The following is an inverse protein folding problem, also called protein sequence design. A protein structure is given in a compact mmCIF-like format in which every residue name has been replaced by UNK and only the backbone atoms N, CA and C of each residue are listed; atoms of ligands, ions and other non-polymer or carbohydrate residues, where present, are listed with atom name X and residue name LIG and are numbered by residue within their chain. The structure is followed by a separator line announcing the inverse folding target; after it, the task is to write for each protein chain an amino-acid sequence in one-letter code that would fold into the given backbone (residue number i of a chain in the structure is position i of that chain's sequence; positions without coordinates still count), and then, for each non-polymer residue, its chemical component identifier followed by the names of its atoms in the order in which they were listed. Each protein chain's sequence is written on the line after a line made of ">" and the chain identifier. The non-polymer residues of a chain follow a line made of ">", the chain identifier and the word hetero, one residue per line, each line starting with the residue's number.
data_IF_714179690630
#
_entry.id   IF_714179690630
#
_cell.length_a   1.000
_cell.length_b   1.000
_cell.length_c   1.000
_cell.angle_alpha   90.00
_cell.angle_beta   90.00
_cell.angle_gamma   90.00
#
_symmetry.space_group_name_H-M   'P 1'
#
loop_
_entity.id
_entity.type
_entity.pdbx_description
1 polymer ?
#
# COMPACT_ATOMS: atom_id res chain seq x y z
N UNK A 1 3.36 -0.12 -13.24
CA UNK A 1 1.55 -0.29 -13.54
C UNK A 1 1.63 1.35 -12.91
N UNK A 2 1.02 2.40 -14.54
CA UNK A 2 0.44 3.89 -13.79
C UNK A 2 -0.92 4.04 -13.30
N UNK A 3 -1.86 2.76 -12.72
CA UNK A 3 -3.14 2.52 -12.04
C UNK A 3 -2.47 2.75 -10.86
N UNK A 4 -3.09 3.86 -9.46
CA UNK A 4 -3.23 2.85 -8.16
C UNK A 4 -3.60 1.67 -8.09
N UNK A 5 -3.88 0.83 -7.14
CA UNK A 5 -4.66 0.09 -6.70
C UNK A 5 -5.70 0.65 -6.14
N UNK A 6 -7.29 0.17 -6.75
CA UNK A 6 -8.45 0.30 -6.45
C UNK A 6 -8.93 -0.18 -4.97
N UNK A 7 -10.46 0.21 -5.05
CA UNK A 7 -11.20 -0.54 -3.48
C UNK A 7 -10.35 -0.33 -2.35
N UNK A 8 -9.68 0.24 -2.08
CA UNK A 8 -8.78 0.37 -0.80
C UNK A 8 -9.81 -0.05 0.24
N UNK A 9 -9.54 -1.21 1.13
CA UNK A 9 -10.63 -0.97 2.38
C UNK A 9 -9.73 -1.35 3.35
N UNK A 10 -9.98 -0.70 4.58
CA UNK A 10 -9.06 -1.32 5.60
C UNK A 10 -10.04 -1.25 6.83
N UNK A 11 -9.91 -2.18 7.68
CA UNK A 11 -10.31 -3.02 8.53
C UNK A 11 -8.99 -2.68 10.07
N UNK A 12 -9.72 -1.98 11.29
CA UNK A 12 -8.54 -1.51 12.23
C UNK A 12 -9.24 -2.55 13.55
N UNK A 13 -8.47 -3.56 13.98
CA UNK A 13 -8.81 -4.47 15.22
C UNK A 13 -7.68 -4.39 16.33
N UNK A 14 -8.47 -2.99 17.29
CA UNK A 14 -7.34 -2.74 18.02
C UNK A 14 -5.80 -1.83 17.33
N UNK A 15 -5.30 -2.42 17.51
CA UNK A 15 -3.69 -1.79 16.81
C UNK A 15 -3.35 -2.71 15.36
N UNK A 16 -4.14 -3.73 15.29
CA UNK A 16 -3.47 -4.16 14.10
C UNK A 16 -5.09 -3.41 12.69
N UNK A 17 -4.57 -3.14 11.55
CA UNK A 17 -4.89 -2.54 10.62
C UNK A 17 -4.87 -3.41 9.19
N UNK A 18 -5.85 -4.21 8.91
CA UNK A 18 -5.89 -4.89 7.98
C UNK A 18 -6.20 -4.29 6.69
N UNK A 19 -5.32 -4.23 5.47
CA UNK A 19 -5.38 -3.23 4.76
C UNK A 19 -5.61 -4.65 3.02
N UNK A 20 -6.71 -4.53 2.77
CA UNK A 20 -7.03 -5.11 0.85
C UNK A 20 -7.12 -4.12 0.16
N UNK A 21 -6.41 -4.53 -1.15
CA UNK A 21 -7.34 -3.28 -2.73
C UNK A 21 -7.60 -4.82 -3.43
N UNK A 22 -8.20 -4.20 -4.71
CA UNK A 22 -7.74 -4.55 -6.25
C UNK A 22 -6.80 -4.72 -6.41
N UNK A 23 -6.17 -5.89 -7.06
CA UNK A 23 -4.95 -6.24 -7.69
C UNK A 23 -4.92 -5.27 -8.74
N UNK A 24 -3.95 -4.40 -8.91
CA UNK A 24 -3.99 -3.62 -10.52
C UNK A 24 -3.52 -4.59 -11.36
N UNK A 25 -3.94 -4.50 -12.49
CA UNK A 25 -3.77 -5.23 -13.59
C UNK A 25 -2.79 -4.28 -14.79
N UNK A 26 -1.54 -5.03 -14.79
CA UNK A 26 -1.08 -3.92 -16.09
C UNK A 26 -1.22 -4.04 -17.57
N UNK A 27 -1.47 -3.09 -17.59
CA UNK A 27 -1.66 -2.98 -19.16
C UNK A 27 -1.07 -3.86 -20.57
N UNK A 28 -1.21 -3.78 -21.74
CA UNK A 28 -0.32 -4.67 -22.48
C UNK A 28 0.71 -3.67 -22.97
N UNK A 29 0.85 -2.51 -22.68
CA UNK A 29 2.44 -2.15 -22.94
C UNK A 29 2.97 -1.84 -21.49
N UNK A 30 2.67 -2.60 -20.26
CA UNK A 30 2.95 -2.29 -18.94
C UNK A 30 3.79 -3.74 -18.47
N UNK A 31 4.56 -3.55 -17.46
CA UNK A 31 5.35 -5.07 -16.95
C UNK A 31 4.38 -4.98 -15.90
N UNK A 32 4.40 -6.58 -16.30
CA UNK A 32 3.41 -7.35 -14.87
C UNK A 32 3.49 -6.98 -13.89
N UNK A 33 2.67 -6.15 -12.48
CA UNK A 33 2.87 -6.06 -11.57
C UNK A 33 3.23 -7.51 -10.38
N UNK A 34 4.20 -7.32 -10.20
CA UNK A 34 5.09 -8.28 -9.47
C UNK A 34 5.03 -7.74 -7.74
N UNK A 35 4.56 -7.09 -7.17
CA UNK A 35 3.94 -7.12 -5.93
C UNK A 35 3.27 -5.32 -5.68
N UNK A 36 3.56 -5.35 -4.22
CA UNK A 36 2.76 -3.78 -3.87
C UNK A 36 4.07 -3.60 -2.74
N UNK A 37 4.05 -1.73 -2.89
CA UNK A 37 4.62 -1.14 -1.25
C UNK A 37 3.60 -0.57 -0.76
N UNK A 38 3.69 -1.06 0.64
CA UNK A 38 2.83 0.19 1.71
C UNK A 38 4.05 1.35 2.51
N UNK A 39 3.46 2.33 2.07
CA UNK A 39 4.10 3.33 3.30
C UNK A 39 3.15 3.82 4.12
N UNK A 40 4.18 3.70 5.64
CA UNK A 40 3.23 3.99 6.62
C UNK A 40 4.04 4.98 7.14
N UNK A 41 3.07 6.64 7.26
CA UNK A 41 3.87 7.28 7.73
C UNK A 41 3.16 7.44 8.90
N UNK A 42 3.47 8.20 9.92
CA UNK A 42 2.83 8.99 11.19
C UNK A 42 2.98 10.76 11.12
N UNK A 43 1.46 10.88 10.91
CA UNK A 43 1.51 12.73 10.80
C UNK A 43 2.19 12.96 12.41
N UNK A 44 3.33 13.98 12.14
CA UNK A 44 3.65 14.64 12.95
C UNK A 44 5.07 14.20 13.88
N UNK A 45 5.51 12.74 12.89
CA UNK A 45 6.51 11.94 13.32
C UNK A 45 7.67 12.27 12.09
N UNK A 46 9.11 11.95 11.82
CA UNK A 46 9.80 12.01 10.29
C UNK A 46 9.94 10.45 10.42
N UNK A 47 9.37 9.52 11.16
CA UNK A 47 9.41 8.16 10.74
C UNK A 47 8.77 7.69 10.01
N UNK A 48 8.86 7.54 8.29
CA UNK A 48 8.18 6.26 7.58
C UNK A 48 8.16 5.05 7.58
N UNK A 49 7.73 3.70 7.58
CA UNK A 49 7.69 2.48 7.52
C UNK A 49 7.70 2.32 5.54
N UNK A 50 8.05 1.01 5.57
CA UNK A 50 8.16 0.61 3.94
C UNK A 50 7.44 -1.01 4.66
N UNK A 51 6.75 -1.51 3.94
CA UNK A 51 6.28 -3.16 3.68
C UNK A 51 5.88 -3.05 2.12
N UNK A 52 6.71 -4.39 1.62
CA UNK A 52 6.38 -5.04 0.22
C UNK A 52 5.79 -6.30 0.75
N UNK A 53 4.75 -6.06 -0.42
CA UNK A 53 4.03 -7.76 -0.26
C UNK A 53 3.65 -7.96 -1.78
N UNK A 54 3.85 -9.60 -2.24
CA UNK A 54 3.11 -9.36 -3.73
C UNK A 54 1.78 -9.70 -3.58
N UNK A 55 1.38 -9.90 -2.28
CA UNK A 55 -0.03 -9.80 -2.04
C UNK A 55 -1.25 -8.31 -2.21
N UNK A 56 -1.92 -8.71 -2.44
CA UNK A 56 -3.45 -7.44 -2.47
C UNK A 56 -3.62 -7.05 -1.66
N UNK A 57 -3.02 -7.56 -0.26
CA UNK A 57 -3.35 -7.55 1.06
C UNK A 57 -2.35 -7.54 1.86
N UNK A 58 -2.20 -7.19 3.13
CA UNK A 58 -1.17 -6.80 4.05
C UNK A 58 -2.02 -6.30 5.52
N UNK A 59 -1.66 -6.73 6.69
CA UNK A 59 -2.03 -6.62 8.16
C UNK A 59 -0.86 -5.44 8.42
N UNK A 60 -0.83 -4.58 9.33
CA UNK A 60 0.03 -3.53 9.89
C UNK A 60 -0.44 -3.75 11.65
N UNK A 61 0.86 -3.32 11.92
CA UNK A 61 0.75 -3.45 13.47
C UNK A 61 0.80 -1.64 13.35
N UNK A 62 -0.25 -0.49 13.73
CA UNK A 62 -0.05 0.59 14.53
C UNK A 62 0.25 0.63 15.89
N UNK A 63 1.41 0.99 16.25
CA UNK A 63 1.30 1.83 17.46
C UNK A 63 0.36 2.15 18.30
N UNK A 64 0.41 2.20 19.42
CA UNK A 64 -1.39 3.43 19.96
C UNK A 64 -1.07 4.70 19.85
N UNK A 65 -1.74 5.66 19.21
CA UNK A 65 -1.94 6.69 19.48
C UNK A 65 -1.55 7.44 18.04
N UNK A 66 -1.85 8.08 17.32
CA UNK A 66 -1.33 9.33 16.38
C UNK A 66 -2.61 9.27 14.67
N UNK A 67 -2.41 10.22 13.95
CA UNK A 67 -2.70 9.73 12.52
C UNK A 67 -1.74 9.31 12.09
N UNK A 68 -2.32 8.07 11.30
CA UNK A 68 -1.09 7.57 10.21
C UNK A 68 -1.97 7.70 8.95
N UNK A 69 -0.94 7.91 8.05
CA UNK A 69 -0.97 8.10 6.03
C UNK A 69 -0.90 6.40 5.79
N UNK A 70 -1.55 5.72 5.37
CA UNK A 70 -1.16 4.59 4.63
C UNK A 70 -1.40 4.92 3.21
N UNK A 71 0.25 4.82 2.07
CA UNK A 71 -0.18 4.37 0.85
C UNK A 71 0.48 3.40 0.49
N UNK A 72 -0.57 2.97 -0.27
CA UNK A 72 -0.48 1.80 -1.23
C UNK A 72 0.11 2.12 -3.12
N UNK A 73 1.19 1.70 -3.12
CA UNK A 73 1.52 1.60 -4.20
C UNK A 73 2.10 0.16 -4.88
N UNK A 74 1.58 0.30 -6.61
CA UNK A 74 1.60 -1.02 -6.93
C UNK A 74 3.32 -0.75 -7.64
N UNK A 75 3.84 -2.20 -7.94
CA UNK A 75 5.26 -2.65 -8.23
C UNK A 75 5.19 -3.20 -9.57
N UNK A 76 6.43 -3.17 -10.59
CA UNK A 76 6.08 -3.67 -11.98
C UNK A 76 7.57 -4.03 -11.79
N UNK A 77 7.99 -4.80 -12.61
CA UNK A 77 9.36 -5.41 -13.03
C UNK A 77 10.16 -3.97 -13.88
N UNK A 78 9.07 -3.17 -14.13
CA UNK A 78 9.73 -1.78 -14.98
C UNK A 78 10.03 -1.09 -14.22
N UNK A 79 9.76 -1.25 -13.11
CA UNK A 79 9.81 0.52 -12.05
C UNK A 79 8.71 0.14 -11.02
N UNK A 80 8.28 1.58 -10.02
CA UNK A 80 8.02 1.75 -9.15
C UNK A 80 6.41 2.49 -9.65
N UNK A 81 5.01 1.70 -9.88
CA UNK A 81 3.89 2.43 -10.12
C UNK A 81 3.35 3.86 -9.66
N UNK A 82 2.13 4.18 -10.05
CA UNK A 82 1.82 5.34 -9.22
C UNK A 82 1.06 4.73 -8.28
N UNK A 83 1.32 5.29 -7.13
CA UNK A 83 0.81 5.20 -5.42
C UNK A 83 -0.77 5.44 -5.50
N UNK A 84 -1.74 4.98 -4.57
CA UNK A 84 -2.82 5.44 -4.26
C UNK A 84 -3.02 6.19 -2.86
N UNK A 85 -3.31 7.58 -2.58
CA UNK A 85 -3.03 7.83 -1.93
C UNK A 85 -4.25 8.29 -0.96
N UNK A 86 -4.62 8.02 0.18
CA UNK A 86 -5.99 8.44 1.00
C UNK A 86 -5.54 8.56 2.41
#
# INVERSE_FOLDING_TARGET
>A
PSLPPGNLMWIQEGNNVSLSWDPVKARDNESDVIGYKVLLRQEGRGHSQVMRTPNSAVVLTLPEGGTYIIEVRAVSEGGEGAASAQ
#
